data_IF_627721357493
#
_entry.id   IF_627721357493
#
_cell.length_a   1.000
_cell.length_b   1.000
_cell.length_c   1.000
_cell.angle_alpha   90.00
_cell.angle_beta   90.00
_cell.angle_gamma   90.00
#
_symmetry.space_group_name_H-M   'P 1'
#
loop_
_entity.id
_entity.type
_entity.pdbx_description
1 polymer ?
#
# COMPACT_ATOMS: atom_id res chain seq x y z
N UNK A 1 -3.37 21.80 6.34
CA UNK A 1 -2.03 21.06 6.22
C UNK A 1 -1.43 21.10 5.29
N UNK A 2 -0.51 21.22 4.91
CA UNK A 2 -0.08 20.85 3.03
C UNK A 2 0.03 19.31 2.69
N UNK A 3 -0.04 19.42 1.31
CA UNK A 3 0.11 18.08 0.55
C UNK A 3 1.70 17.20 1.32
N UNK A 4 2.58 17.96 1.35
CA UNK A 4 3.82 17.87 2.41
C UNK A 4 3.62 16.93 3.61
N UNK A 5 2.92 17.76 4.24
CA UNK A 5 2.44 17.02 6.14
C UNK A 5 1.75 15.81 6.11
N UNK A 6 0.29 15.75 4.80
CA UNK A 6 -0.60 15.08 4.79
C UNK A 6 0.91 13.58 3.84
N UNK A 7 1.60 13.61 3.44
CA UNK A 7 2.48 12.61 2.66
C UNK A 7 3.10 12.05 3.84
N UNK A 8 3.78 13.32 4.95
CA UNK A 8 4.72 12.49 5.88
C UNK A 8 3.69 11.65 7.07
N UNK A 9 2.50 12.15 7.02
CA UNK A 9 1.25 11.26 7.86
C UNK A 9 0.89 10.56 7.51
N UNK A 10 1.30 9.89 5.91
CA UNK A 10 0.70 9.07 5.13
C UNK A 10 1.89 7.84 5.44
N UNK A 11 3.21 8.13 5.54
CA UNK A 11 4.38 7.25 5.68
C UNK A 11 3.95 6.91 7.30
N UNK A 12 4.24 8.10 8.35
CA UNK A 12 3.45 7.16 9.81
C UNK A 12 2.55 6.44 9.61
N UNK A 13 1.10 6.73 9.06
CA UNK A 13 0.56 5.89 9.10
C UNK A 13 0.51 4.43 8.53
N UNK A 14 1.05 4.27 7.31
CA UNK A 14 1.66 3.03 6.94
C UNK A 14 2.52 1.92 7.72
N UNK A 15 3.44 2.95 8.34
CA UNK A 15 4.37 2.03 9.28
C UNK A 15 3.59 1.76 10.95
N UNK A 16 2.48 2.58 11.11
CA UNK A 16 1.52 1.90 12.21
C UNK A 16 0.43 1.09 11.49
N UNK A 17 0.05 0.65 10.08
CA UNK A 17 0.10 -0.32 9.37
C UNK A 17 0.54 -1.28 9.42
N UNK A 18 1.99 -1.50 8.79
CA UNK A 18 2.75 -2.52 9.26
C UNK A 18 2.74 -3.17 10.67
N UNK A 19 3.17 -2.94 11.55
CA UNK A 19 2.88 -2.84 12.81
C UNK A 19 1.80 -3.76 13.34
N UNK A 20 0.59 -2.98 12.48
CA UNK A 20 -0.71 -4.23 12.65
C UNK A 20 -0.63 -4.89 12.16
N UNK A 21 -0.25 -5.13 11.02
CA UNK A 21 -0.25 -6.48 10.39
C UNK A 21 0.87 -7.88 10.95
N UNK A 22 2.10 -6.72 11.18
CA UNK A 22 2.75 -8.25 11.92
C UNK A 22 2.55 -8.76 13.25
N UNK A 23 2.06 -7.95 14.13
CA UNK A 23 1.64 -8.10 15.66
C UNK A 23 0.33 -8.94 15.87
N UNK A 24 -1.03 -8.93 14.86
CA UNK A 24 -1.81 -9.91 14.20
C UNK A 24 -1.40 -10.75 13.14
N UNK A 25 -0.10 -11.46 13.01
CA UNK A 25 -0.14 -12.21 12.34
C UNK A 25 -0.59 -12.40 11.03
N UNK A 26 -0.56 -11.18 9.67
CA UNK A 26 -0.43 -10.69 8.73
C UNK A 26 0.03 -12.39 7.42
N UNK A 27 1.34 -12.76 7.95
CA UNK A 27 1.68 -13.58 7.20
C UNK A 27 0.74 -14.85 6.88
N UNK A 28 0.25 -15.54 8.11
CA UNK A 28 -0.88 -16.71 8.53
C UNK A 28 -2.02 -16.37 7.87
N UNK A 29 -2.75 -15.20 8.41
CA UNK A 29 -3.93 -14.76 7.97
C UNK A 29 -3.51 -15.00 6.20
N UNK A 30 -2.58 -14.08 5.67
CA UNK A 30 -2.85 -14.33 4.02
C UNK A 30 -2.37 -15.32 3.23
N UNK A 31 -1.79 -16.46 4.17
CA UNK A 31 -1.71 -17.51 3.64
C UNK A 31 -2.64 -18.83 3.67
N UNK A 32 -3.56 -18.28 4.72
CA UNK A 32 -4.89 -19.21 4.98
C UNK A 32 -6.26 -18.41 3.83
N UNK A 33 -6.53 -17.00 3.99
CA UNK A 33 -7.51 -16.33 3.38
C UNK A 33 -7.40 -16.25 1.90
N UNK A 34 -6.41 -15.54 1.65
CA UNK A 34 -5.61 -14.86 0.30
C UNK A 34 -4.63 -15.85 -0.63
N UNK A 35 -4.43 -17.04 -0.02
CA UNK A 35 -3.94 -18.22 -0.57
C UNK A 35 -2.49 -18.03 -1.14
N UNK A 36 -1.89 -16.62 -0.47
CA UNK A 36 -0.45 -16.01 -1.09
C UNK A 36 0.76 -17.18 -0.35
N UNK A 37 1.22 -16.90 -0.99
CA UNK A 37 3.02 -18.42 -0.65
C UNK A 37 3.74 -16.99 0.52
N UNK A 38 3.42 -16.29 0.86
CA UNK A 38 4.19 -15.54 1.51
C UNK A 38 5.04 -15.76 2.67
N UNK A 39 6.00 -15.48 3.11
CA UNK A 39 6.99 -15.41 4.16
C UNK A 39 7.39 -14.31 4.80
N UNK A 40 7.99 -14.30 6.12
CA UNK A 40 7.85 -12.82 6.68
C UNK A 40 8.90 -12.26 5.99
N UNK A 41 10.51 -12.95 5.47
CA UNK A 41 11.24 -12.30 4.63
C UNK A 41 10.66 -11.03 3.26
N UNK A 42 9.69 -11.79 2.92
CA UNK A 42 8.37 -11.19 1.51
C UNK A 42 8.05 -9.95 2.42
N UNK A 43 7.15 -9.85 3.47
CA UNK A 43 6.99 -8.93 4.27
C UNK A 43 7.84 -8.24 4.94
N UNK A 44 8.87 -8.24 5.40
CA UNK A 44 10.17 -7.35 5.75
C UNK A 44 10.47 -6.34 4.75
N UNK A 45 11.21 -7.34 3.32
CA UNK A 45 11.82 -6.55 2.30
C UNK A 45 10.74 -5.57 1.60
N UNK A 46 9.51 -5.95 1.66
CA UNK A 46 8.16 -5.18 0.18
C UNK A 46 8.04 -4.27 1.43
N UNK A 47 7.88 -4.04 2.74
CA UNK A 47 7.50 -3.16 3.69
C UNK A 47 8.88 -1.99 3.67
N UNK A 48 9.87 -2.49 3.98
CA UNK A 48 10.87 -0.87 4.01
C UNK A 48 11.23 -0.43 2.76
N UNK A 49 10.71 -1.51 1.71
CA UNK A 49 10.91 -0.23 0.36
C UNK A 49 9.58 0.39 0.41
N UNK A 50 8.53 0.16 1.06
CA UNK A 50 7.50 0.60 1.20
C UNK A 50 7.43 2.14 2.13
N UNK A 51 8.39 2.10 3.21
CA UNK A 51 8.78 3.12 3.88
C UNK A 51 9.53 3.29 3.11
N UNK A 52 10.57 3.34 2.33
CA UNK A 52 11.24 4.48 1.92
C UNK A 52 10.72 5.81 0.46
N UNK A 53 9.86 4.52 -0.01
CA UNK A 53 8.66 5.02 -1.30
C UNK A 53 8.07 6.24 -0.35
N UNK A 54 7.32 5.62 0.86
CA UNK A 54 7.10 6.63 2.11
C UNK A 54 7.67 8.18 1.87
N UNK A 55 8.79 7.95 2.38
CA UNK A 55 9.66 8.97 2.60
C UNK A 55 9.80 9.84 1.33
N UNK A 56 10.31 9.40 0.29
CA UNK A 56 10.41 10.02 -1.52
C UNK A 56 9.52 10.39 -1.47
N UNK A 57 8.28 10.17 -1.50
CA UNK A 57 6.99 10.63 -2.07
C UNK A 57 7.03 11.95 -1.11
N UNK A 58 7.05 12.08 -0.13
CA UNK A 58 6.79 13.36 1.01
C UNK A 58 8.21 14.23 0.35
N UNK A 59 9.12 13.72 0.61
CA UNK A 59 10.15 14.68 0.04
C UNK A 59 9.82 15.21 -1.20
N UNK A 60 9.27 14.86 -2.61
CA UNK A 60 8.86 15.21 -3.59
C UNK A 60 7.39 16.12 -3.53
N UNK A 61 6.58 15.79 -2.55
CA UNK A 61 5.12 16.04 -2.78
C UNK A 61 4.91 17.84 -2.55
N UNK A 62 5.55 18.74 -2.68
CA UNK A 62 5.94 19.77 -3.00
C UNK A 62 5.96 20.93 -4.20
N UNK A 63 6.80 20.15 -4.78
CA UNK A 63 7.03 20.17 -6.51
C UNK A 63 6.80 18.80 -7.14
N UNK A 64 6.36 17.92 -7.18
CA UNK A 64 5.84 16.57 -7.81
C UNK A 64 4.15 15.92 -7.16
N UNK A 65 3.23 16.82 -7.39
CA UNK A 65 2.09 15.78 -7.00
C UNK A 65 1.55 14.89 -6.88
N UNK A 66 2.10 14.29 -8.22
CA UNK A 66 1.76 12.65 -8.44
C UNK A 66 2.43 12.10 -7.81
N UNK A 67 3.32 12.01 -7.16
CA UNK A 67 4.10 10.96 -6.11
C UNK A 67 3.38 10.67 -4.89
N UNK A 68 2.87 12.12 -4.27
CA UNK A 68 2.05 11.58 -2.93
C UNK A 68 0.28 10.84 -3.49
N UNK A 69 0.36 11.49 -4.56
CA UNK A 69 -0.95 10.78 -5.16
C UNK A 69 -1.13 9.24 -5.78
N UNK A 70 0.31 8.96 -6.05
CA UNK A 70 0.19 7.73 -6.42
C UNK A 70 0.80 6.52 -4.84
N UNK A 71 1.48 7.48 -4.05
CA UNK A 71 1.28 6.37 -2.57
C UNK A 71 -0.30 6.71 -1.85
N UNK A 72 -1.02 7.66 -2.19
CA UNK A 72 -2.37 7.62 -1.39
C UNK A 72 -2.86 6.88 -2.09
N UNK A 73 -3.12 6.29 -3.21
CA UNK A 73 -3.59 5.86 -4.47
C UNK A 73 -2.90 3.90 -3.99
N UNK A 74 -2.05 3.78 -3.39
CA UNK A 74 -1.19 2.62 -3.10
C UNK A 74 -2.05 2.17 -2.25
N UNK A 75 -2.40 3.13 -0.51
CA UNK A 75 -3.00 3.01 0.46
C UNK A 75 -4.67 2.72 0.08
N UNK A 76 -5.34 3.21 -0.83
CA UNK A 76 -6.49 3.16 -0.85
C UNK A 76 -6.69 1.71 -1.43
N UNK A 77 -6.16 1.63 -2.57
CA UNK A 77 -5.86 -0.11 -3.25
C UNK A 77 -5.71 -1.04 -2.10
N UNK A 78 -4.66 -0.93 -0.95
CA UNK A 78 -4.86 -1.39 0.10
C UNK A 78 -5.14 -2.21 0.95
N UNK A 79 -6.11 -0.77 1.39
CA UNK A 79 -6.74 -1.27 2.37
C UNK A 79 -7.95 -1.76 1.71
N UNK A 80 -8.44 -1.31 0.55
CA UNK A 80 -9.98 -1.74 -0.23
C UNK A 80 -9.53 -3.41 -0.28
N UNK A 81 -8.50 -3.72 -1.13
CA UNK A 81 -8.67 -4.63 -1.37
C UNK A 81 -7.83 -5.80 -1.03
N UNK A 82 -6.78 -5.70 0.17
CA UNK A 82 -6.02 -6.75 1.16
C UNK A 82 -7.10 -6.68 2.57
N UNK A 83 -7.62 -6.02 2.97
CA UNK A 83 -8.09 -5.76 4.09
C UNK A 83 -9.81 -6.06 4.00
N UNK A 84 -10.21 -4.61 3.41
CA UNK A 84 -11.78 -4.62 3.96
C UNK A 84 -12.68 -5.59 2.80
N UNK A 85 -12.47 -5.82 1.49
CA UNK A 85 -12.60 -6.22 1.05
C UNK A 85 -12.40 -8.17 1.18
N UNK A 86 -11.31 -8.37 1.51
CA UNK A 86 -11.18 -10.17 2.50
C UNK A 86 -11.83 -10.17 3.71
N UNK A 87 -11.67 -9.16 4.25
CA UNK A 87 -12.77 -9.07 5.86
C UNK A 87 -13.73 -9.51 5.21
N UNK A 88 -14.84 -8.88 4.33
CA UNK A 88 -16.11 -9.02 4.32
C UNK A 88 -16.36 -10.04 3.18
N UNK A 89 -15.62 -10.59 2.68
CA UNK A 89 -15.66 -12.46 2.16
C UNK A 89 -15.51 -12.81 2.37
N UNK A 90 -14.68 -12.98 3.55
CA UNK A 90 -14.42 -13.69 5.00
C UNK A 90 -15.19 -14.03 6.08
N UNK A 91 -16.81 -13.60 6.06
CA UNK A 91 -17.47 -13.24 7.32
C UNK A 91 -17.12 -12.52 8.17
N UNK A 92 -16.41 -11.50 8.04
CA UNK A 92 -15.98 -10.99 8.64
C UNK A 92 -15.02 -11.44 9.76
N UNK A 93 -14.17 -12.72 9.60
CA UNK A 93 -13.10 -13.00 9.85
C UNK A 93 -11.60 -11.45 9.74
N UNK A 94 -11.07 -11.41 11.07
CA UNK A 94 -10.59 -10.16 11.15
C UNK A 94 -9.16 -10.10 10.09
N UNK A 95 -9.02 -8.83 9.58
CA UNK A 95 -7.79 -9.06 8.79
C UNK A 95 -6.50 -7.71 9.38
N UNK A 96 -5.51 -8.74 9.77
CA UNK A 96 -4.39 -8.25 10.12
C UNK A 96 -4.19 -6.94 8.97
N UNK A 97 -4.28 -5.58 9.58
CA UNK A 97 -4.24 -4.12 8.95
C UNK A 97 -5.45 -3.35 8.88
N UNK A 98 -6.75 -4.10 8.62
CA UNK A 98 -7.90 -3.78 8.93
C UNK A 98 -7.86 -2.34 9.63
N UNK A 99 -7.82 -2.34 10.83
CA UNK A 99 -8.46 -1.19 12.03
C UNK A 99 -7.82 -0.01 11.62
N UNK A 100 -5.95 0.03 11.01
CA UNK A 100 -4.89 1.34 10.39
C UNK A 100 -6.13 1.55 9.18
N UNK A 101 -6.22 0.68 8.88
CA UNK A 101 -7.05 0.70 6.68
C UNK A 101 -7.54 1.77 7.15
N UNK A 102 -8.82 1.30 8.24
CA UNK A 102 -10.30 2.08 8.43
C UNK A 102 -10.15 3.70 8.91
N UNK A 103 -8.99 3.51 10.10
CA UNK A 103 -8.65 4.81 11.16
C UNK A 103 -7.74 5.68 10.57
N UNK A 104 -6.67 4.95 9.47
CA UNK A 104 -5.67 5.61 8.92
C UNK A 104 -5.44 5.98 7.62
N UNK A 105 -5.46 4.53 6.60
CA UNK A 105 -5.75 5.02 5.33
C UNK A 105 -6.13 5.92 4.94
N UNK A 106 -8.19 5.45 4.74
CA UNK A 106 -8.36 6.20 4.58
C UNK A 106 -8.79 7.71 4.52
N UNK A 107 -8.74 8.03 5.57
CA UNK A 107 -9.05 9.46 5.97
C UNK A 107 -7.11 10.36 5.46
N UNK A 108 -6.46 9.87 5.77
CA UNK A 108 -4.80 10.19 5.26
C UNK A 108 -5.27 10.63 3.63
N UNK A 109 -5.18 9.43 2.78
CA UNK A 109 -5.32 9.05 1.27
C UNK A 109 -6.26 10.10 0.91
N UNK A 110 -7.75 9.89 1.57
CA UNK A 110 -8.63 11.30 0.69
C UNK A 110 -8.34 12.19 1.02
N UNK A 111 -7.61 12.84 2.32
CA UNK A 111 -7.45 14.50 2.85
C UNK A 111 -5.99 14.74 1.58
N UNK A 112 -5.09 13.61 1.51
CA UNK A 112 -3.80 13.86 0.28
C UNK A 112 -4.91 14.76 -1.39
N UNK A 113 -5.88 13.55 -1.55
CA UNK A 113 -6.61 13.83 -3.18
C UNK A 113 -7.34 15.24 -2.60
N UNK A 114 -8.25 15.47 -1.43
CA UNK A 114 -8.98 16.65 -1.37
C UNK A 114 -8.05 18.03 -1.59
N UNK A 115 -6.58 17.68 -0.71
CA UNK A 115 -5.77 18.90 -0.87
C UNK A 115 -5.67 18.79 -1.79
N UNK A 116 -4.47 18.40 -2.83
CA UNK A 116 -3.93 18.12 -4.33
C UNK A 116 -5.14 18.97 -4.90
N UNK A 117 -6.54 18.50 -5.02
CA UNK A 117 -7.50 19.10 -5.42
C UNK A 117 -8.08 20.99 -5.04
N UNK A 118 -8.17 21.16 -4.02
CA UNK A 118 -8.16 22.31 -2.99
C UNK A 118 -6.83 23.14 -4.11
N UNK A 119 -5.56 22.70 -4.14
CA UNK A 119 -4.53 23.53 -4.21
C UNK A 119 -4.80 23.66 -5.99
N UNK A 120 -5.14 23.22 -6.62
CA UNK A 120 -5.38 23.22 -8.23
C UNK A 120 -4.45 22.17 -8.84
N UNK A 121 -3.78 21.41 -8.09
CA UNK A 121 -2.50 20.69 -8.28
C UNK A 121 -3.11 19.28 -8.94
N UNK A 122 -4.92 18.58 -8.92
CA UNK A 122 -5.18 17.99 -9.73
C UNK A 122 -5.87 18.18 -11.00
N UNK A 123 -5.27 17.32 -11.91
CA UNK A 123 -6.77 16.78 -13.15
C UNK A 123 -6.63 15.70 -13.30
N UNK A 124 -7.74 15.30 -14.31
CA UNK A 124 -7.91 13.88 -14.75
C UNK A 124 -6.77 13.40 -15.03
N UNK A 125 -5.63 13.61 -15.43
CA UNK A 125 -4.66 12.97 -16.38
C UNK A 125 -4.07 12.52 -15.00
N UNK A 126 -3.60 13.10 -14.03
CA UNK A 126 -2.70 13.59 -12.87
C UNK A 126 -3.40 12.40 -12.15
N UNK A 127 -4.70 12.67 -11.84
CA UNK A 127 -5.65 11.46 -11.24
C UNK A 127 -5.47 9.98 -12.02
N UNK A 128 -5.59 9.87 -12.77
CA UNK A 128 -5.54 8.54 -13.82
C UNK A 128 -4.07 8.03 -13.90
N UNK A 129 -2.77 8.86 -13.72
CA UNK A 129 -1.75 8.44 -14.21
C UNK A 129 -1.23 7.86 -12.45
N UNK A 130 -2.03 8.67 -11.17
CA UNK A 130 -1.44 8.00 -9.86
C UNK A 130 -2.19 7.25 -9.61
N UNK A 131 -3.43 6.43 -9.69
CA UNK A 131 -4.31 5.62 -9.51
C UNK A 131 -3.24 4.07 -10.72
N UNK A 132 -2.87 4.40 -11.34
CA UNK A 132 -2.32 3.22 -12.06
C UNK A 132 -1.01 3.13 -11.59
N UNK A 133 0.25 3.70 -11.47
CA UNK A 133 0.60 4.03 -10.50
C UNK A 133 0.85 2.87 -9.37
N UNK A 134 -0.10 3.61 -8.32
CA UNK A 134 -0.55 2.96 -7.27
C UNK A 134 -1.00 1.50 -7.42
N UNK A 135 -1.54 1.06 -8.41
CA UNK A 135 -1.87 -0.12 -8.55
C UNK A 135 -0.72 -0.64 -9.25
N UNK A 136 0.15 -0.58 -9.84
CA UNK A 136 1.36 -1.36 -10.72
C UNK A 136 1.93 -1.23 -9.31
N UNK A 137 2.28 -0.03 -8.69
CA UNK A 137 3.57 -0.34 -7.12
C UNK A 137 2.89 -1.67 -6.48
N UNK A 138 1.29 -2.09 -6.01
CA UNK A 138 0.73 -2.89 -5.37
C UNK A 138 0.86 -4.33 -6.11
N UNK A 139 0.59 -4.60 -7.08
CA UNK A 139 0.60 -5.26 -7.88
C UNK A 139 2.28 -6.26 -8.09
N UNK A 140 3.13 -5.42 -8.42
CA UNK A 140 4.36 -5.61 -8.68
C UNK A 140 5.01 -7.10 -7.30
N UNK A 141 4.88 -6.62 -6.21
CA UNK A 141 5.50 -7.75 -5.05
C UNK A 141 4.69 -9.23 -5.19
N UNK A 142 2.93 -8.91 -5.48
CA UNK A 142 2.16 -10.14 -5.80
C UNK A 142 2.32 -11.20 -7.29
N UNK A 143 2.76 -9.90 -8.17
CA UNK A 143 3.93 -10.73 -9.35
C UNK A 143 4.82 -11.35 -9.31
N UNK A 144 5.71 -10.55 -8.81
CA UNK A 144 7.16 -11.25 -7.97
C UNK A 144 6.64 -12.59 -7.10
N UNK A 145 6.22 -12.68 -6.25
CA UNK A 145 5.57 -13.81 -5.38
C UNK A 145 5.03 -14.90 -6.35
N UNK A 146 4.22 -14.31 -7.16
CA UNK A 146 4.15 -15.74 -8.16
C UNK A 146 4.71 -15.98 -9.40
N UNK A 147 5.90 -15.02 -9.78
CA UNK A 147 7.04 -15.61 -10.65
C UNK A 147 7.96 -16.08 -9.81
N UNK A 148 8.35 -16.08 -8.59
CA UNK A 148 8.95 -16.90 -8.02
C UNK A 148 9.21 -18.14 -8.27
N UNK A 149 8.15 -18.76 -8.01
CA UNK A 149 7.16 -20.08 -7.90
C UNK A 149 7.78 -21.23 -9.16
N UNK A 150 7.95 -19.88 -10.72
CA UNK A 150 7.89 -20.54 -11.88
C UNK A 150 9.56 -21.39 -12.00
N UNK A 151 9.43 -22.22 -12.90
CA UNK A 151 10.53 -23.13 -12.32
C UNK A 151 11.64 -22.25 -13.28
N UNK A 152 11.79 -21.26 -14.03
CA UNK A 152 12.49 -20.12 -14.85
C UNK A 152 13.42 -19.45 -14.24
N UNK A 153 12.83 -19.08 -12.48
CA UNK A 153 13.04 -18.25 -11.64
C UNK A 153 13.84 -19.17 -10.57
N UNK A 154 14.06 -20.10 -11.04
CA UNK A 154 14.56 -20.84 -9.44
C UNK A 154 16.02 -21.05 -9.84
N UNK A 155 16.93 -20.88 -9.30
CA UNK A 155 18.45 -20.97 -9.04
C UNK A 155 18.80 -22.10 -8.68
N UNK A 156 18.39 -22.47 -8.06
CA UNK A 156 19.06 -23.95 -7.89
C UNK A 156 18.87 -25.26 -9.09
N UNK A 157 18.16 -25.03 -9.94
CA UNK A 157 18.27 -26.12 -10.88
C UNK A 157 19.39 -26.83 -11.71
N UNK A 158 19.46 -27.80 -11.81
CA UNK A 158 20.67 -28.13 -12.35
C UNK A 158 21.28 -28.26 -13.66
#
# INVERSE_FOLDING_TARGET
MTLTTLAWLALAAYGAHILEEYTFDWRNWARAVMKLPVEWSDFYVTNALVVVLGAVQAELAATWPLAPLAYAALMIINAVFFHVLPFLRSGGRFSPGLATAVILFFPVAIAMWWRAWSDGALDGGTAAVAVLVGALLMAYPVVMLNLRSKPYFRQDRP
#
